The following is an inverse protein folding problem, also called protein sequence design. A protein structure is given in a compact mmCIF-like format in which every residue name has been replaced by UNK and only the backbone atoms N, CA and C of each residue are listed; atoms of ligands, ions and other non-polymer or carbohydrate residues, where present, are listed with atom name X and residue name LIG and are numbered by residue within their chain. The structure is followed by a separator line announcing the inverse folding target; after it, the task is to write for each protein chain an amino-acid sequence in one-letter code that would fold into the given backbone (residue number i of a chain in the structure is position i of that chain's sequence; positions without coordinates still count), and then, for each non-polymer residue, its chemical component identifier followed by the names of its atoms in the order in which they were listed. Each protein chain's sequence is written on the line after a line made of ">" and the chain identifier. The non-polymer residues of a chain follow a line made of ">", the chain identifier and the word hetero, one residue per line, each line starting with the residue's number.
data_IF_676725941838
#
_entry.id   IF_676725941838
#
_cell.length_a   1.000
_cell.length_b   1.000
_cell.length_c   1.000
_cell.angle_alpha   90.00
_cell.angle_beta   90.00
_cell.angle_gamma   90.00
#
_symmetry.space_group_name_H-M   'P 1'
#
loop_
_entity.id
_entity.type
_entity.pdbx_description
1 polymer ?
#
# COMPACT_ATOMS: atom_id res chain seq x y z
N UNK A 1 -0.14 27.17 -1.80
CA UNK A 1 -1.08 25.54 -2.27
C UNK A 1 0.14 24.70 -2.67
N UNK A 2 0.05 23.70 -1.67
CA UNK A 2 0.42 22.21 -1.75
C UNK A 2 -0.29 21.14 -2.42
N UNK A 3 0.08 20.53 -2.91
CA UNK A 3 -0.78 18.96 -3.67
C UNK A 3 -0.15 17.70 -3.46
N UNK A 4 -0.34 17.22 -2.53
CA UNK A 4 0.11 15.81 -2.30
C UNK A 4 -0.78 14.96 -3.71
N UNK A 5 0.03 13.63 -4.19
CA UNK A 5 0.10 12.34 -4.34
C UNK A 5 -0.21 11.96 -3.93
N UNK A 6 -1.24 10.20 -3.49
CA UNK A 6 -1.60 9.42 -2.71
C UNK A 6 -1.68 8.52 -3.59
N UNK A 7 -1.23 7.12 -3.31
CA UNK A 7 -1.27 5.79 -4.16
C UNK A 7 -1.36 4.49 -3.28
N UNK A 8 -2.51 4.00 -3.85
CA UNK A 8 -3.26 2.81 -3.23
C UNK A 8 -2.58 1.37 -3.40
N UNK A 9 -2.46 0.57 -2.40
CA UNK A 9 -1.99 -0.73 -2.36
C UNK A 9 -2.93 -1.79 -2.92
N UNK A 10 -2.65 -2.70 -2.14
CA UNK A 10 -3.86 -4.11 -2.22
C UNK A 10 -4.97 -3.73 -1.86
N UNK A 11 -5.70 -4.65 -2.40
CA UNK A 11 -7.54 -4.59 -2.51
C UNK A 11 -8.16 -3.13 -3.66
N UNK A 12 -7.22 -2.39 -4.28
CA UNK A 12 -7.68 -1.60 -4.90
C UNK A 12 -8.08 -2.18 -6.25
N UNK A 13 -7.73 -3.09 -6.29
CA UNK A 13 -7.33 -3.53 -7.91
C UNK A 13 -8.79 -4.18 -8.40
N UNK A 14 -8.92 -3.82 -9.99
CA UNK A 14 -9.78 -4.09 -10.31
C UNK A 14 -10.07 -4.52 -12.04
N UNK A 15 -10.73 -5.33 -12.16
CA UNK A 15 -10.54 -5.79 -14.11
C UNK A 15 -10.85 -4.54 -15.20
N UNK A 16 -10.14 -4.66 -16.27
CA UNK A 16 -9.97 -3.19 -17.21
C UNK A 16 -9.06 -2.29 -16.66
N UNK A 17 -8.85 -2.22 -15.29
CA UNK A 17 -7.80 -1.36 -14.88
C UNK A 17 -6.40 -0.99 -15.88
N UNK A 18 -6.03 0.74 -16.00
CA UNK A 18 -4.94 0.50 -16.85
C UNK A 18 -5.45 0.63 -18.99
N UNK A 19 -6.80 -0.15 -18.76
CA UNK A 19 -6.84 -0.39 -20.47
C UNK A 19 -6.99 1.03 -21.39
N UNK A 20 -7.47 1.75 -20.28
CA UNK A 20 -7.42 3.24 -21.34
C UNK A 20 -6.62 3.58 -21.16
N UNK A 21 -5.58 3.93 -20.59
CA UNK A 21 -4.05 4.39 -20.87
C UNK A 21 -2.97 3.75 -21.63
N UNK A 22 -3.62 2.38 -21.91
CA UNK A 22 -2.86 1.56 -23.19
C UNK A 22 -3.43 1.87 -24.32
N UNK A 23 -4.53 2.06 -24.50
CA UNK A 23 -4.87 2.22 -25.39
C UNK A 23 -5.14 3.66 -26.16
N UNK A 24 -5.10 4.37 -25.19
CA UNK A 24 -4.76 5.82 -25.71
C UNK A 24 -3.53 6.96 -25.74
N UNK A 25 -2.39 6.32 -25.32
CA UNK A 25 -1.50 6.76 -24.79
C UNK A 25 -0.33 6.24 -25.20
N UNK A 26 0.40 6.43 -25.93
CA UNK A 26 1.73 5.70 -26.82
C UNK A 26 2.59 5.51 -25.90
N UNK A 27 3.25 6.18 -24.62
CA UNK A 27 4.04 6.29 -23.94
C UNK A 27 3.40 5.53 -23.05
N UNK A 28 2.23 5.28 -22.33
CA UNK A 28 1.90 4.19 -21.24
C UNK A 28 1.84 2.93 -22.04
N UNK A 29 1.68 2.55 -23.41
CA UNK A 29 1.61 1.49 -23.83
C UNK A 29 2.86 0.87 -23.95
N UNK A 30 3.56 1.92 -23.83
CA UNK A 30 5.33 1.47 -24.09
C UNK A 30 5.94 1.02 -22.80
N UNK A 31 5.54 1.35 -21.57
CA UNK A 31 5.98 1.04 -20.18
C UNK A 31 5.00 0.02 -19.95
N UNK A 32 3.79 -0.32 -20.28
CA UNK A 32 3.06 -1.72 -20.08
C UNK A 32 3.85 -2.89 -20.86
N UNK A 33 4.25 -2.57 -22.46
CA UNK A 33 4.59 -3.59 -22.64
C UNK A 33 6.15 -3.51 -22.15
N UNK A 34 6.82 -2.77 -21.81
CA UNK A 34 7.91 -2.80 -20.35
C UNK A 34 8.18 -3.79 -19.89
N UNK A 35 6.89 -3.72 -18.64
CA UNK A 35 6.70 -3.78 -18.04
C UNK A 35 6.39 -5.86 -18.22
N UNK A 36 5.60 -6.13 -19.28
CA UNK A 36 5.34 -7.75 -19.71
C UNK A 36 6.90 -8.13 -19.70
N UNK A 37 7.98 -7.41 -20.42
CA UNK A 37 8.92 -8.15 -20.54
C UNK A 37 9.53 -8.18 -19.12
N UNK A 38 10.19 -7.22 -18.23
CA UNK A 38 10.15 -7.34 -16.68
C UNK A 38 9.94 -8.39 -16.04
N UNK A 39 8.69 -8.63 -15.85
CA UNK A 39 7.79 -9.01 -15.16
C UNK A 39 8.08 -10.94 -15.85
N UNK A 40 8.49 -11.04 -17.13
CA UNK A 40 8.35 -12.35 -17.85
C UNK A 40 7.13 -12.99 -17.91
N UNK A 41 5.96 -12.41 -18.25
CA UNK A 41 4.64 -12.96 -18.29
C UNK A 41 3.88 -11.56 -18.76
N UNK A 42 3.06 -11.61 -19.35
CA UNK A 42 1.86 -10.68 -19.83
C UNK A 42 0.84 -10.52 -18.79
N UNK A 43 1.03 -9.20 -17.94
CA UNK A 43 0.19 -9.19 -16.98
C UNK A 43 -0.82 -8.11 -17.05
N UNK A 44 -0.34 -7.46 -18.31
CA UNK A 44 -1.42 -6.70 -18.96
C UNK A 44 -2.82 -7.54 -19.47
N UNK A 45 -2.38 -8.73 -19.80
CA UNK A 45 -3.83 -9.56 -20.20
C UNK A 45 -4.54 -9.65 -19.16
N UNK A 46 -3.98 -9.99 -17.86
CA UNK A 46 -4.95 -10.09 -16.46
C UNK A 46 -5.07 -8.81 -16.11
N UNK A 47 -4.77 -7.87 -15.88
CA UNK A 47 -4.98 -6.00 -16.05
C UNK A 47 -6.32 -5.95 -16.83
N UNK A 48 -6.18 -6.72 -18.31
CA UNK A 48 -7.21 -5.78 -19.04
C UNK A 48 -8.60 -6.83 -18.69
N UNK A 49 -8.54 -7.89 -18.86
CA UNK A 49 -9.19 -9.36 -19.55
C UNK A 49 -9.16 -10.33 -18.90
N UNK A 50 -8.61 -10.70 -17.26
CA UNK A 50 -8.58 -11.56 -16.94
C UNK A 50 -9.62 -11.77 -15.46
N UNK A 51 -9.60 -12.47 -14.71
CA UNK A 51 -10.88 -13.17 -13.71
C UNK A 51 -10.32 -12.16 -12.45
N UNK A 52 -11.25 -11.52 -11.85
CA UNK A 52 -11.00 -11.08 -10.16
C UNK A 52 -9.89 -12.44 -9.82
N UNK A 53 -10.47 -13.31 -9.62
CA UNK A 53 -9.39 -14.66 -8.79
C UNK A 53 -7.68 -14.50 -9.59
N UNK A 54 -7.40 -14.48 -10.74
CA UNK A 54 -5.42 -14.00 -11.29
C UNK A 54 -5.47 -13.14 -10.58
N UNK A 55 -6.33 -11.66 -10.97
CA UNK A 55 -5.94 -9.87 -10.49
C UNK A 55 -5.99 -10.32 -8.91
N UNK A 56 -6.53 -10.99 -8.11
CA UNK A 56 -6.39 -10.91 -6.61
C UNK A 56 -5.01 -12.01 -6.08
N UNK A 57 -4.57 -12.32 -6.86
CA UNK A 57 -3.14 -13.55 -6.25
C UNK A 57 -1.96 -12.11 -6.29
N UNK A 58 -1.47 -12.64 -4.74
CA UNK A 58 -0.67 -11.02 -4.12
C UNK A 58 0.80 -11.18 -5.45
N UNK A 59 1.24 -12.41 -5.31
CA UNK A 59 2.02 -11.57 -7.00
C UNK A 59 1.87 -11.23 -8.37
N UNK A 60 0.37 -11.09 -8.22
CA UNK A 60 0.18 -10.10 -9.59
C UNK A 60 -0.47 -8.85 -9.00
N UNK A 61 -1.29 -9.27 -8.40
CA UNK A 61 -2.00 -7.66 -7.24
C UNK A 61 -0.91 -6.42 -6.96
N UNK A 62 -0.16 -6.95 -6.94
CA UNK A 62 0.89 -5.61 -6.32
C UNK A 62 1.39 -5.21 -7.77
N UNK A 63 2.61 -5.79 -8.62
CA UNK A 63 3.01 -5.13 -9.89
C UNK A 63 1.47 -4.13 -10.85
N UNK A 64 0.43 -5.57 -10.39
CA UNK A 64 -0.53 -4.36 -11.57
C UNK A 64 -1.14 -2.83 -10.67
N UNK A 65 -1.12 -3.44 -9.40
CA UNK A 65 -1.78 -1.83 -8.42
C UNK A 65 -0.60 -0.66 -9.04
N UNK A 66 0.34 -1.18 -9.01
CA UNK A 66 2.08 -0.35 -8.49
C UNK A 66 1.74 0.28 -10.37
N UNK A 67 1.49 -0.50 -11.59
CA UNK A 67 1.60 0.06 -12.95
C UNK A 67 0.88 0.81 -13.43
N UNK A 68 -0.11 0.62 -12.91
CA UNK A 68 -1.48 1.16 -13.16
C UNK A 68 -1.43 2.77 -12.32
N UNK A 69 -0.78 2.94 -11.14
CA UNK A 69 -0.61 4.23 -10.38
C UNK A 69 0.58 4.88 -11.14
N UNK A 70 1.63 4.82 -11.51
CA UNK A 70 3.00 5.42 -11.83
C UNK A 70 2.93 5.25 -13.23
N UNK A 71 2.22 4.67 -13.92
CA UNK A 71 1.92 4.58 -15.26
C UNK A 71 0.61 5.95 -15.87
N UNK A 72 -0.30 5.90 -14.75
CA UNK A 72 -1.25 7.11 -14.67
C UNK A 72 -0.11 8.73 -14.68
N UNK A 73 0.18 8.22 -13.37
CA UNK A 73 1.06 9.98 -12.84
C UNK A 73 2.34 10.28 -14.23
N UNK A 74 2.79 9.23 -14.58
CA UNK A 74 3.52 9.88 -15.94
C UNK A 74 2.51 10.07 -17.01
N UNK A 75 1.67 9.82 -17.12
CA UNK A 75 0.72 10.21 -18.23
C UNK A 75 -0.05 11.55 -18.17
N UNK A 76 -0.29 11.88 -17.38
CA UNK A 76 -0.72 13.28 -16.80
C UNK A 76 0.07 14.17 -16.39
N UNK A 77 1.31 13.83 -16.32
CA UNK A 77 2.49 14.42 -15.75
C UNK A 77 2.49 15.71 -14.73
N UNK A 78 2.13 14.66 -13.71
CA UNK A 78 2.15 15.16 -12.59
C UNK A 78 3.44 15.37 -11.56
N UNK A 79 3.33 16.48 -11.09
CA UNK A 79 4.30 17.00 -10.13
C UNK A 79 4.09 17.12 -8.45
N UNK A 80 4.31 16.29 -8.01
CA UNK A 80 3.87 16.21 -6.68
C UNK A 80 4.75 17.48 -5.72
N UNK A 81 4.28 18.08 -4.75
CA UNK A 81 4.77 18.69 -3.53
C UNK A 81 4.95 18.03 -2.58
N UNK A 82 4.22 16.64 -2.19
CA UNK A 82 4.42 15.69 -1.31
C UNK A 82 3.78 14.48 -1.86
N UNK A 83 4.21 13.22 -1.73
CA UNK A 83 4.00 11.83 -1.78
C UNK A 83 3.52 11.05 -0.95
N UNK A 84 2.39 10.13 -0.78
CA UNK A 84 2.33 8.92 0.18
C UNK A 84 2.17 7.55 -0.63
N UNK A 85 2.05 6.93 0.34
CA UNK A 85 1.50 5.41 -0.63
C UNK A 85 0.79 4.54 0.69
N UNK A 86 -0.11 3.69 0.29
CA UNK A 86 -0.44 2.77 1.58
C UNK A 86 -0.05 1.11 0.98
N UNK A 87 0.51 0.95 2.08
CA UNK A 87 1.54 -0.54 1.81
C UNK A 87 2.48 -0.51 0.32
N UNK A 88 2.10 -1.10 -0.63
CA UNK A 88 2.11 -1.37 -1.95
C UNK A 88 2.49 -0.17 -2.38
N UNK A 89 1.95 1.12 -2.10
CA UNK A 89 1.95 2.58 -2.69
C UNK A 89 3.15 3.51 -2.23
N UNK A 90 3.52 2.90 -1.42
CA UNK A 90 5.07 3.71 -0.78
C UNK A 90 5.60 3.27 -2.12
N UNK A 91 5.96 2.05 -2.80
CA UNK A 91 6.78 1.87 -4.05
C UNK A 91 6.31 2.69 -5.05
N UNK A 92 5.05 3.22 -5.38
CA UNK A 92 4.38 3.89 -5.95
C UNK A 92 4.46 5.29 -5.82
N UNK A 93 4.56 5.95 -4.63
CA UNK A 93 4.90 7.50 -4.31
C UNK A 93 6.58 7.30 -4.58
N UNK A 94 7.39 6.64 -3.96
CA UNK A 94 8.72 7.22 -4.54
C UNK A 94 9.25 7.01 -6.24
N UNK A 95 8.65 6.09 -6.99
CA UNK A 95 8.90 5.84 -8.47
C UNK A 95 8.31 7.35 -8.98
N UNK A 96 7.21 7.90 -8.39
CA UNK A 96 6.47 9.29 -9.09
C UNK A 96 7.34 10.27 -8.34
N UNK A 97 7.94 10.64 -7.70
CA UNK A 97 8.85 11.59 -6.95
C UNK A 97 10.27 11.33 -6.98
N UNK A 98 10.41 10.59 -8.41
CA UNK A 98 12.07 10.00 -8.80
C UNK A 98 12.81 9.49 -7.68
N UNK A 99 12.32 9.07 -7.11
CA UNK A 99 13.46 8.45 -6.09
C UNK A 99 13.62 6.73 -6.28
N UNK A 100 13.42 6.28 -7.37
CA UNK A 100 13.00 5.20 -7.80
C UNK A 100 12.72 5.09 -9.93
N UNK A 101 14.00 4.50 -10.34
CA UNK A 101 13.47 4.41 -11.73
C UNK A 101 12.18 3.38 -11.99
N UNK A 102 10.97 3.53 -13.16
CA UNK A 102 10.52 2.35 -12.86
C UNK A 102 10.93 1.18 -13.14
N UNK A 103 11.85 0.91 -13.95
CA UNK A 103 12.57 -0.51 -13.86
C UNK A 103 12.62 -1.09 -12.52
N UNK A 104 13.26 -0.62 -11.69
CA UNK A 104 13.65 -0.64 -10.20
C UNK A 104 12.74 -1.01 -9.12
N UNK A 105 11.78 0.05 -9.72
CA UNK A 105 10.76 0.11 -9.03
C UNK A 105 9.69 -1.28 -8.88
N UNK A 106 9.47 -1.65 -10.43
CA UNK A 106 8.70 -2.65 -10.49
C UNK A 106 9.23 -3.93 -10.42
N UNK A 107 10.73 -4.22 -10.35
CA UNK A 107 11.38 -5.26 -9.76
C UNK A 107 11.26 -5.45 -8.58
N UNK A 108 11.59 -4.38 -7.54
CA UNK A 108 11.45 -4.53 -6.30
C UNK A 108 10.05 -5.02 -5.65
N UNK A 109 8.66 -4.41 -6.15
CA UNK A 109 7.58 -4.50 -6.19
C UNK A 109 7.15 -6.32 -6.34
N UNK A 110 7.70 -6.31 -7.74
CA UNK A 110 7.58 -8.00 -8.18
C UNK A 110 8.18 -9.03 -6.93
N UNK A 111 9.35 -8.34 -6.36
CA UNK A 111 10.09 -9.10 -5.73
C UNK A 111 9.30 -9.45 -4.02
N UNK A 112 8.88 -7.87 -3.78
CA UNK A 112 7.87 -8.05 -2.51
C UNK A 112 7.28 -8.90 -2.30
N UNK A 113 6.12 -9.11 -4.00
CA UNK A 113 5.24 -9.67 -4.09
C UNK A 113 5.12 -11.05 -3.68
N UNK A 114 6.37 -11.50 -4.16
CA UNK A 114 7.01 -12.93 -4.52
C UNK A 114 7.43 -13.46 -2.83
N UNK A 115 7.83 -13.08 -2.50
CA UNK A 115 8.59 -12.71 -0.64
C UNK A 115 7.51 -12.87 0.03
N UNK A 116 6.06 -12.24 -0.07
CA UNK A 116 4.82 -12.22 1.03
C UNK A 116 4.14 -13.33 0.32
N UNK A 117 3.88 -13.56 -0.49
CA UNK A 117 3.28 -14.66 -1.16
C UNK A 117 3.90 -16.33 -0.42
N UNK A 118 5.08 -16.50 -0.76
CA UNK A 118 6.03 -17.10 -0.02
C UNK A 118 5.53 -17.67 1.48
N UNK A 119 5.86 -16.31 2.21
CA UNK A 119 6.01 -16.11 3.54
C UNK A 119 4.40 -16.59 4.17
N UNK A 120 2.94 -15.87 2.85
CA UNK A 120 2.20 -17.02 3.60
C UNK A 120 1.83 -18.38 3.44
N UNK A 121 2.24 -19.00 2.32
CA UNK A 121 2.14 -20.35 2.43
C UNK A 121 3.25 -21.12 3.65
N UNK A 122 3.98 -20.58 3.94
CA UNK A 122 5.02 -20.86 4.72
C UNK A 122 4.36 -20.93 6.21
N UNK A 123 3.61 -20.26 6.27
CA UNK A 123 3.04 -19.60 7.62
C UNK A 123 2.18 -18.87 7.71
N UNK A 124 0.58 -19.11 7.26
CA UNK A 124 -0.41 -19.28 7.39
C UNK A 124 -1.41 -17.83 8.27
N UNK A 125 -1.26 -16.84 8.20
CA UNK A 125 -2.46 -16.15 8.71
C UNK A 125 -3.74 -15.19 8.38
N UNK A 126 -3.89 -14.02 8.73
CA UNK A 126 -5.11 -13.51 8.37
C UNK A 126 -4.89 -12.17 9.05
N UNK A 127 -6.18 -11.24 8.45
CA UNK A 127 -6.21 -9.78 9.06
C UNK A 127 -8.19 -9.73 9.39
N UNK A 128 -8.15 -8.58 9.73
CA UNK A 128 -9.30 -8.22 10.21
C UNK A 128 -9.58 -6.86 10.58
N UNK A 129 -10.56 -6.62 9.77
CA UNK A 129 -10.87 -4.81 10.14
C UNK A 129 -11.43 -4.76 11.44
N UNK A 130 -11.67 -3.74 12.20
CA UNK A 130 -12.04 -3.75 13.44
C UNK A 130 -12.97 -1.75 13.33
N UNK A 131 -13.55 -1.66 13.33
CA UNK A 131 -14.46 -0.29 13.23
C UNK A 131 -15.29 -0.19 14.73
N UNK A 132 -15.21 0.72 14.72
CA UNK A 132 -15.65 1.47 15.60
C UNK A 132 -15.16 1.72 17.36
N UNK A 133 -13.81 1.46 17.62
CA UNK A 133 -13.08 1.64 18.52
C UNK A 133 -12.01 2.90 18.22
N UNK A 134 -11.50 2.94 19.34
CA UNK A 134 -10.01 3.88 19.10
C UNK A 134 -8.53 2.80 19.38
N UNK A 135 -8.00 3.80 18.45
CA UNK A 135 -6.33 2.59 18.59
C UNK A 135 -6.10 2.09 18.89
N UNK A 136 -5.73 2.86 20.70
CA UNK A 136 -5.55 2.28 21.99
C UNK A 136 -5.93 1.33 22.46
N UNK A 137 -7.76 0.89 22.22
CA UNK A 137 -8.21 -0.22 22.64
C UNK A 137 -7.91 -1.83 21.92
N UNK A 138 -7.80 -1.42 21.11
CA UNK A 138 -7.63 -2.45 19.96
C UNK A 138 -5.61 -2.84 19.87
N UNK A 139 -4.88 -1.83 20.29
CA UNK A 139 -3.31 -2.23 20.73
C UNK A 139 -3.78 -2.70 22.03
N UNK A 140 -4.34 -2.63 23.46
CA UNK A 140 -4.67 -3.17 24.29
C UNK A 140 -5.10 -4.71 24.51
N UNK A 141 -6.39 -5.00 23.21
CA UNK A 141 -6.63 -6.16 23.01
C UNK A 141 -5.94 -7.03 22.63
N UNK A 142 -5.34 -7.01 21.16
CA UNK A 142 -3.96 -7.50 20.43
C UNK A 142 -3.06 -8.03 21.44
N UNK A 143 -2.38 -6.52 22.60
CA UNK A 143 -1.43 -7.61 23.74
C UNK A 143 -2.34 -8.28 24.63
N UNK A 144 -3.29 -8.34 24.74
CA UNK A 144 -3.83 -9.00 25.61
C UNK A 144 -4.50 -10.56 25.29
N UNK A 145 -4.09 -10.72 23.75
CA UNK A 145 -4.32 -12.31 23.17
C UNK A 145 -3.29 -12.88 23.31
N UNK A 146 -3.15 -14.59 23.25
CA UNK A 146 -2.41 -15.09 23.31
C UNK A 146 -1.89 -15.75 21.39
N UNK A 147 -0.17 -15.42 21.46
CA UNK A 147 0.04 -15.80 20.23
C UNK A 147 0.10 -14.34 19.63
N UNK A 148 0.45 -14.74 18.12
CA UNK A 148 0.92 -13.15 17.04
C UNK A 148 -0.44 -12.43 16.78
N UNK A 149 -0.51 -11.48 17.13
CA UNK A 149 -1.82 -10.35 16.56
C UNK A 149 -1.43 -8.77 17.09
N UNK A 150 -1.41 -8.19 15.64
CA UNK A 150 -1.00 -6.15 15.97
C UNK A 150 -2.12 -6.00 15.18
N UNK A 151 -1.70 -4.34 15.67
CA UNK A 151 -2.44 -3.64 14.80
C UNK A 151 -1.75 -3.18 13.28
N UNK A 152 -1.97 -3.79 12.12
CA UNK A 152 -1.33 -3.75 10.94
C UNK A 152 -1.43 -2.16 9.74
N UNK A 153 -2.57 -1.53 10.17
CA UNK A 153 -2.91 -0.87 9.41
C UNK A 153 -4.06 0.57 10.12
N UNK A 154 -3.46 1.86 10.22
CA UNK A 154 -4.28 2.80 11.18
C UNK A 154 -4.74 3.25 10.01
N UNK A 155 -6.13 2.92 9.62
CA UNK A 155 -6.91 3.90 8.13
C UNK A 155 -6.97 5.04 8.35
N UNK A 156 -7.75 5.09 9.05
CA UNK A 156 -8.67 6.16 9.73
C UNK A 156 -9.10 6.05 11.10
N UNK A 157 -9.36 7.43 11.67
CA UNK A 157 -10.28 7.24 13.02
C UNK A 157 -11.07 6.44 13.01
N UNK A 158 -11.30 5.31 14.26
CA UNK A 158 -11.93 3.98 14.28
C UNK A 158 -12.21 3.47 13.30
N UNK A 159 -11.22 3.20 12.61
CA UNK A 159 -10.65 1.94 11.59
C UNK A 159 -9.49 1.91 11.61
N UNK A 160 -9.44 0.39 12.19
CA UNK A 160 -8.11 -0.41 12.35
C UNK A 160 -8.09 -1.52 11.47
N UNK A 161 -6.93 -2.19 11.19
CA UNK A 161 -6.77 -3.90 10.36
C UNK A 161 -5.87 -4.31 11.66
N UNK A 162 -6.03 -5.33 11.80
CA UNK A 162 -5.09 -6.08 12.72
C UNK A 162 -5.33 -7.39 11.77
N UNK A 163 -3.33 -8.13 12.61
CA UNK A 163 -2.97 -9.11 11.65
C UNK A 163 -2.08 -10.32 11.99
N UNK A 164 -2.46 -11.47 12.00
CA UNK A 164 -1.36 -12.42 12.78
C UNK A 164 -1.96 -13.65 12.35
N UNK A 165 -1.66 -14.48 13.28
CA UNK A 165 -2.18 -16.18 13.34
C UNK A 165 -3.76 -16.23 13.63
N UNK A 166 -3.98 -16.77 12.64
CA UNK A 166 -5.36 -16.90 12.40
C UNK A 166 -6.02 -17.09 14.14
N UNK A 167 -5.89 -18.05 14.86
CA UNK A 167 -6.15 -17.85 16.35
C UNK A 167 -6.49 -16.66 17.01
N UNK A 168 -5.21 -16.27 16.69
CA UNK A 168 -4.95 -14.90 17.71
C UNK A 168 -5.84 -14.17 17.30
N UNK A 169 -6.05 -13.79 15.34
CA UNK A 169 -6.84 -13.08 14.99
C UNK A 169 -8.62 -12.90 15.32
N UNK A 170 -8.59 -13.99 15.56
CA UNK A 170 -10.20 -14.18 15.58
C UNK A 170 -10.51 -14.59 17.24
N UNK A 171 -9.27 -14.73 18.30
CA UNK A 171 -9.58 -13.77 19.71
C UNK A 171 -9.46 -12.83 19.80
N UNK A 172 -8.77 -11.91 19.29
CA UNK A 172 -8.77 -10.67 19.29
C UNK A 172 -10.00 -10.16 18.59
N UNK A 173 -11.03 -10.42 17.72
CA UNK A 173 -12.27 -9.94 16.64
C UNK A 173 -13.16 -10.35 18.00
N UNK A 174 -12.76 -11.30 19.10
CA UNK A 174 -13.96 -11.80 20.29
C UNK A 174 -14.42 -10.33 20.93
N UNK A 175 -12.55 -10.21 21.61
CA UNK A 175 -12.65 -9.19 22.45
C UNK A 175 -13.01 -7.92 21.91
N UNK A 176 -12.43 -7.47 20.62
CA UNK A 176 -13.19 -5.90 20.16
C UNK A 176 -14.36 -6.36 19.90
N UNK A 177 -15.40 -7.28 19.65
CA UNK A 177 -17.04 -7.62 19.75
C UNK A 177 -17.24 -6.80 20.80
N UNK A 178 -17.02 -7.37 22.22
CA UNK A 178 -16.85 -7.77 24.05
C UNK A 178 -16.55 -6.12 24.00
N UNK A 179 -16.07 -5.39 23.70
CA UNK A 179 -15.35 -4.02 24.05
C UNK A 179 -16.64 -3.31 23.00
N UNK A 180 -17.26 -3.72 22.21
CA UNK A 180 -18.48 -2.46 21.88
C UNK A 180 -17.98 -1.85 20.05
N UNK A 181 -17.08 -3.31 19.78
CA UNK A 181 -16.63 -2.84 18.80
C UNK A 181 -18.39 -3.17 17.87
N UNK A 182 -18.10 -2.11 16.42
CA UNK A 182 -19.69 -1.60 15.91
C UNK A 182 -19.12 -2.96 14.83
N UNK A 183 -17.76 -3.26 14.35
CA UNK A 183 -17.68 -4.60 13.46
C UNK A 183 -16.38 -4.91 13.55
N UNK A 184 -16.23 -6.13 13.90
CA UNK A 184 -14.69 -7.03 13.66
C UNK A 184 -14.93 -8.14 12.74
N UNK A 185 -14.49 -8.28 11.86
CA UNK A 185 -14.68 -9.26 10.73
C UNK A 185 -13.27 -9.51 9.97
N UNK A 186 -13.27 -10.42 9.55
CA UNK A 186 -12.25 -10.76 8.98
C UNK A 186 -12.07 -10.59 7.57
N UNK A 187 -10.81 -9.82 7.18
CA UNK A 187 -10.98 -9.97 5.17
C UNK A 187 -10.39 -10.98 5.02
N UNK A 188 -10.84 -11.12 3.31
CA UNK A 188 -10.39 -12.49 2.53
C UNK A 188 -8.66 -12.04 2.00
N UNK A 189 -8.41 -12.10 2.97
CA UNK A 189 -6.40 -12.46 2.79
C UNK A 189 -6.35 -13.54 3.96
N UNK A 190 -5.15 -14.20 2.43
CA UNK A 190 -4.89 -15.30 3.70
C UNK A 190 -2.95 -15.12 4.17
N UNK A 191 -2.91 -13.81 4.68
CA UNK A 191 -1.47 -13.72 5.01
C UNK A 191 -1.76 -12.69 6.17
N UNK A 192 -0.85 -12.85 7.09
CA UNK A 192 -0.59 -11.88 8.24
C UNK A 192 0.01 -10.10 8.06
N UNK A 193 0.00 -9.93 6.93
CA UNK A 193 0.91 -8.54 6.48
C UNK A 193 0.98 -7.59 7.33
N UNK A 194 2.08 -6.47 7.42
CA UNK A 194 2.87 -5.98 8.49
C UNK A 194 2.69 -6.42 9.88
N UNK A 195 2.98 -7.42 10.07
CA UNK A 195 3.29 -8.03 11.63
C UNK A 195 4.63 -8.37 11.45
N UNK A 196 5.12 -9.34 12.82
CA UNK A 196 6.22 -10.38 12.53
C UNK A 196 5.97 -11.37 12.04
N UNK A 197 5.01 -11.80 11.44
CA UNK A 197 5.09 -13.02 10.31
C UNK A 197 5.64 -12.96 8.99
N UNK A 198 5.68 -11.66 8.55
CA UNK A 198 6.53 -11.35 7.37
C UNK A 198 7.48 -11.17 7.61
N UNK A 199 8.31 -11.67 8.72
CA UNK A 199 9.65 -11.31 8.83
C UNK A 199 10.64 -12.22 7.80
N UNK A 200 10.08 -13.59 6.98
CA UNK A 200 10.74 -14.12 6.42
C UNK A 200 11.02 -13.32 4.80
N UNK A 201 9.94 -12.39 4.74
CA UNK A 201 9.69 -12.10 3.29
C UNK A 201 10.62 -10.39 3.37
N UNK A 202 10.35 -9.96 4.99
CA UNK A 202 11.67 -8.98 4.94
C UNK A 202 13.12 -9.09 4.54
N UNK A 203 13.42 -10.21 5.24
CA UNK A 203 14.81 -10.12 4.93
C UNK A 203 15.06 -10.84 3.68
N UNK A 204 14.23 -11.25 2.44
CA UNK A 204 14.36 -11.69 1.35
C UNK A 204 14.22 -9.71 0.41
N UNK A 205 13.35 -9.54 1.02
CA UNK A 205 13.29 -8.17 0.26
C UNK A 205 14.27 -6.96 1.20
N UNK A 206 15.31 -7.05 1.85
CA UNK A 206 15.99 -6.57 2.39
C UNK A 206 17.14 -6.52 1.69
N UNK A 207 17.66 -7.71 0.65
CA UNK A 207 18.95 -8.15 -0.04
C UNK A 207 18.43 -6.69 -1.26
N UNK A 208 17.36 -7.04 -1.69
CA UNK A 208 16.89 -6.47 -3.14
C UNK A 208 17.00 -4.73 -3.06
N UNK A 209 16.42 -4.86 -1.74
CA UNK A 209 15.99 -3.13 -1.68
C UNK A 209 18.02 -2.00 -1.10
N UNK A 210 19.12 -2.92 -0.91
CA UNK A 210 19.93 -2.81 -0.43
C UNK A 210 20.81 -2.01 -1.90
N UNK A 211 20.20 -3.57 -2.16
CA UNK A 211 21.20 -3.33 -4.00
C UNK A 211 20.67 -2.24 -4.93
N UNK A 212 19.41 -1.75 -4.75
CA UNK A 212 18.70 -1.11 -5.57
C UNK A 212 19.20 0.43 -5.46
N UNK A 213 19.41 1.17 -6.67
CA UNK A 213 19.83 2.52 -6.75
C UNK A 213 18.79 3.27 -6.44
N UNK A 214 19.11 3.93 -5.30
CA UNK A 214 17.98 5.28 -5.00
C UNK A 214 18.47 6.41 -4.83
N UNK A 215 17.41 7.30 -5.55
CA UNK A 215 18.10 9.08 -5.51
C UNK A 215 17.19 9.62 -4.63
N UNK A 216 17.68 11.24 -4.52
CA UNK A 216 16.83 12.19 -3.71
C UNK A 216 15.62 12.60 -4.61
N UNK A 217 14.72 12.35 -3.80
CA UNK A 217 13.38 12.59 -4.57
C UNK A 217 12.97 13.78 -4.48
N UNK A 218 12.18 14.40 -5.66
CA UNK A 218 12.10 15.55 -6.40
C UNK A 218 11.04 16.58 -5.00
N UNK A 219 10.00 15.82 -4.34
CA UNK A 219 9.59 16.09 -3.22
C UNK A 219 9.82 14.99 -1.82
N UNK A 220 9.36 15.94 -0.80
CA UNK A 220 8.86 14.84 0.80
C UNK A 220 8.23 13.32 -0.05
N UNK A 221 8.66 12.44 0.73
CA UNK A 221 7.54 10.96 0.73
C UNK A 221 7.41 10.85 2.19
N UNK A 222 6.15 10.59 2.29
CA UNK A 222 5.63 10.40 3.58
C UNK A 222 5.57 8.84 4.00
N UNK A 223 6.44 7.98 4.24
CA UNK A 223 6.47 6.94 4.83
C UNK A 223 5.59 5.85 5.81
N UNK A 224 5.51 4.97 5.44
CA UNK A 224 4.18 3.79 6.12
C UNK A 224 4.57 3.88 7.70
N UNK A 225 6.07 3.41 8.31
CA UNK A 225 6.61 3.31 9.00
C UNK A 225 6.63 3.73 10.84
N UNK A 226 6.77 5.18 9.88
CA UNK A 226 6.70 6.32 11.06
C UNK A 226 5.63 7.69 10.89
N UNK A 227 5.10 7.68 9.61
CA UNK A 227 4.10 8.70 9.17
C UNK A 227 5.09 10.12 8.79
N UNK A 228 6.46 10.28 8.69
CA UNK A 228 7.17 11.13 8.22
C UNK A 228 7.76 11.16 7.51
N UNK A 229 8.36 12.80 6.85
CA UNK A 229 8.02 13.07 5.68
C UNK A 229 10.00 12.74 5.41
N UNK A 230 10.64 12.30 4.36
CA UNK A 230 11.33 11.84 4.35
C UNK A 230 12.03 11.93 3.10
N UNK A 231 13.51 12.24 2.79
CA UNK A 231 14.43 13.05 1.37
C UNK A 231 15.51 12.16 1.01
N UNK A 232 15.92 11.84 1.90
CA UNK A 232 17.16 11.16 1.65
C UNK A 232 17.03 9.35 1.76
N UNK A 233 17.95 8.92 0.39
CA UNK A 233 17.51 7.72 0.16
C UNK A 233 18.26 6.60 1.02
N UNK A 234 19.14 6.73 2.01
CA UNK A 234 19.47 5.93 2.69
C UNK A 234 18.35 5.76 4.03
N UNK A 235 17.77 6.93 4.54
CA UNK A 235 16.61 6.56 5.54
C UNK A 235 15.61 6.18 4.76
N UNK A 236 14.80 6.55 3.47
CA UNK A 236 14.13 5.74 2.60
C UNK A 236 14.70 4.83 2.35
N UNK A 237 15.47 3.85 2.45
CA UNK A 237 15.76 2.71 2.04
C UNK A 237 15.50 1.83 3.78
N UNK A 238 15.82 2.04 4.58
CA UNK A 238 15.47 1.53 5.70
C UNK A 238 14.33 1.35 6.05
N UNK A 239 13.66 2.23 5.96
CA UNK A 239 12.33 2.33 6.23
C UNK A 239 11.48 1.81 5.51
N UNK A 240 11.29 0.93 3.94
CA UNK A 240 11.45 0.18 3.64
C UNK A 240 11.22 -1.06 3.60
N UNK A 241 12.74 -1.26 4.22
CA UNK A 241 13.13 -2.64 4.72
C UNK A 241 12.29 -3.00 5.95
N UNK A 242 11.98 -1.73 7.01
CA UNK A 242 10.90 -1.96 7.91
C UNK A 242 9.82 -2.11 8.27
N UNK A 243 8.99 -1.77 6.94
CA UNK A 243 7.39 -1.27 6.68
C UNK A 243 6.99 -2.80 6.51
N UNK A 244 7.36 -3.90 5.98
CA UNK A 244 7.15 -4.98 5.78
C UNK A 244 6.73 -5.97 6.93
N UNK A 245 7.34 -5.49 8.03
CA UNK A 245 6.52 -6.10 9.57
C UNK A 245 6.55 -4.67 10.54
N UNK A 246 5.78 -3.76 9.93
CA UNK A 246 5.93 -3.06 10.89
C UNK A 246 4.09 -2.06 10.52
N UNK A 247 3.48 -1.26 10.68
CA UNK A 247 1.95 -0.82 10.80
C UNK A 247 2.46 0.05 9.67
N UNK A 248 1.11 0.19 9.00
CA UNK A 248 0.97 0.84 8.36
C UNK A 248 0.31 2.30 8.79
N UNK A 249 0.58 3.50 8.99
CA UNK A 249 0.32 4.59 9.87
C UNK A 249 -0.63 5.67 9.20
N UNK A 250 -1.37 5.53 8.09
CA UNK A 250 -2.24 5.70 7.27
C UNK A 250 -2.81 7.33 7.77
N UNK A 251 -3.27 7.12 8.85
CA UNK A 251 -4.39 8.41 9.31
C UNK A 251 -3.11 9.49 10.10
N UNK A 252 -2.26 8.86 10.47
CA UNK A 252 -1.07 9.89 10.63
C UNK A 252 -0.01 10.40 9.67
N UNK A 253 0.10 9.86 8.76
CA UNK A 253 0.53 10.44 7.19
C UNK A 253 -0.94 11.58 6.67
N UNK A 254 -1.38 11.13 7.04
CA UNK A 254 -2.89 12.54 6.44
C UNK A 254 -2.52 13.25 7.60
N UNK A 255 -2.66 13.33 8.77
CA UNK A 255 -2.71 14.41 9.61
C UNK A 255 -1.14 15.27 9.49
N UNK A 256 0.03 14.80 9.31
CA UNK A 256 1.19 15.10 9.05
C UNK A 256 1.60 16.24 7.83
N UNK A 257 0.43 15.38 6.82
CA UNK A 257 0.59 16.63 5.89
C UNK A 257 -0.33 17.11 5.81
N UNK A 258 -1.26 17.18 6.13
CA UNK A 258 -2.47 18.71 6.67
C UNK A 258 -1.64 19.65 7.25
N UNK A 259 -0.80 19.00 8.38
CA UNK A 259 -0.30 19.92 9.66
C UNK A 259 1.37 20.67 9.03
N UNK A 260 1.97 19.96 8.07
CA UNK A 260 2.93 20.73 7.14
C UNK A 260 2.68 21.28 5.51
N UNK A 261 0.98 21.45 5.60
CA UNK A 261 0.55 22.67 4.97
C UNK A 261 0.34 22.10 3.90
N UNK A 262 -0.38 20.83 3.33
CA UNK A 262 -0.71 20.27 2.26
C UNK A 262 -2.24 20.47 2.25
N UNK A 263 -2.63 20.91 1.20
CA UNK A 263 -3.89 21.80 0.85
C UNK A 263 -4.74 20.61 0.39
N UNK A 264 -4.31 19.95 -0.62
CA UNK A 264 -5.09 19.35 -1.51
C UNK A 264 -4.66 17.53 -2.08
N UNK A 265 -5.39 16.65 -2.01
CA UNK A 265 -4.82 15.32 -2.41
C UNK A 265 -5.31 14.91 -3.67
N UNK A 266 -4.90 14.20 -4.53
CA UNK A 266 -5.10 13.12 -5.94
C UNK A 266 -4.83 11.80 -5.37
N UNK A 267 -5.66 11.15 -5.27
CA UNK A 267 -5.49 9.63 -5.32
C UNK A 267 -5.51 9.04 -6.70
N UNK A 268 -3.98 8.57 -7.17
CA UNK A 268 -3.63 7.91 -8.74
C UNK A 268 -3.62 6.48 -8.73
N UNK A 269 -4.27 5.87 -9.31
CA UNK A 269 -4.51 4.06 -9.14
C UNK A 269 -5.87 4.22 -9.34
N UNK A 270 -6.08 2.96 -9.00
CA UNK A 270 -7.34 1.84 -9.65
C UNK A 270 -8.35 2.20 -8.26
N UNK A 271 -9.80 2.56 -8.03
CA UNK A 271 -10.65 3.10 -7.03
C UNK A 271 -9.94 4.22 -6.58
N UNK A 272 -10.89 4.26 -5.39
CA UNK A 272 -10.62 5.44 -4.68
C UNK A 272 -11.15 5.27 -2.81
N UNK A 273 -10.34 4.50 -2.67
CA UNK A 273 -10.18 3.68 -0.88
C UNK A 273 -9.51 5.38 -0.33
N UNK A 274 -8.18 5.77 -1.02
CA UNK A 274 -7.58 6.18 -0.19
C UNK A 274 -8.61 7.75 0.15
N UNK A 275 -9.00 8.51 -0.83
CA UNK A 275 -10.43 9.34 -1.09
C UNK A 275 -10.95 9.25 -0.09
N UNK A 276 -11.58 7.79 0.38
CA UNK A 276 -12.55 8.21 1.33
C UNK A 276 -11.73 7.77 2.72
N UNK A 277 -10.27 7.35 3.34
CA UNK A 277 -9.92 7.44 4.39
C UNK A 277 -9.31 8.95 4.48
N UNK A 278 -8.69 9.72 3.88
CA UNK A 278 -8.67 10.94 4.13
C UNK A 278 -9.56 11.75 4.62
N UNK A 279 -10.87 11.47 3.83
CA UNK A 279 -12.09 12.39 4.06
C UNK A 279 -12.52 12.16 5.60
N UNK A 280 -12.53 10.89 5.91
CA UNK A 280 -12.67 10.62 7.58
C UNK A 280 -11.47 10.94 8.41
N UNK A 281 -10.37 11.06 7.23
CA UNK A 281 -9.02 12.03 9.21
C UNK A 281 -9.47 13.32 9.04
N UNK A 282 -10.39 14.31 8.16
CA UNK A 282 -10.52 15.64 7.84
C UNK A 282 -11.47 15.76 7.00
N UNK A 283 -13.15 15.90 7.16
CA UNK A 283 -13.86 16.18 6.09
C UNK A 283 -14.14 17.13 5.39
N UNK A 284 -12.82 18.34 5.87
CA UNK A 284 -12.89 19.72 4.73
C UNK A 284 -11.64 19.78 4.08
N UNK A 285 -11.08 18.63 3.92
CA UNK A 285 -9.89 18.37 2.88
C UNK A 285 -10.36 18.23 1.43
N UNK A 286 -10.08 18.89 0.53
CA UNK A 286 -10.10 18.61 -1.11
C UNK A 286 -9.42 17.49 -1.18
N UNK A 287 -10.02 15.92 -1.51
CA UNK A 287 -9.35 15.07 -2.06
C UNK A 287 -10.54 14.50 -3.46
N UNK A 288 -9.41 13.94 -4.09
CA UNK A 288 -10.09 13.82 -5.52
C UNK A 288 -9.36 12.32 -5.61
N UNK A 289 -9.84 11.45 -7.27
CA UNK A 289 -9.69 10.41 -7.31
C UNK A 289 -9.61 10.05 -8.90
N UNK A 290 -8.09 9.61 -9.56
CA UNK A 290 -8.38 9.39 -10.60
C UNK A 290 -7.57 7.88 -10.94
N UNK A 291 -8.78 7.46 -11.71
CA UNK A 291 -8.46 5.74 -11.78
C UNK A 291 -8.34 5.35 -13.37
N UNK A 292 -9.37 6.81 -14.14
CA UNK A 292 -9.29 6.69 -15.45
C UNK A 292 -8.63 8.11 -15.83
N UNK A 293 -8.37 8.35 -17.54
CA UNK A 293 -7.95 9.57 -18.12
C UNK A 293 -9.50 10.35 -18.12
#
# INVERSE_FOLDING_TARGET
>A
MKHAYVFPGQGAQAVGMGKDLYDNVPAAKELFEKANEILGFRITDIMFAGTDEELKQTRVTQPAVFLHSVIMAKALGVKPDAAAGHSLGDFSALVVAGALSFEDGLKLVSKRAMAMQAACEAQPGTMAAILGLEDKVVEEICASVDGVVVAANYNCPGQLVISGAVEAVDAACEKAKAAGARRALRLPVGGAFHSPLMEPAKQELEKAIAEAPFQTPVCPVYQNVDAKPYTDPAAIKANLIAQLTAPVRWTYIVRNMLSDGVTEFTELGPGSVLQGLIRKVDPNTVVESKSTL
#
